data_IF_038908633542
#
_entry.id   IF_038908633542
#
_cell.length_a   1.000
_cell.length_b   1.000
_cell.length_c   1.000
_cell.angle_alpha   90.00
_cell.angle_beta   90.00
_cell.angle_gamma   90.00
#
_symmetry.space_group_name_H-M   'P 1'
#
loop_
_entity.id
_entity.type
_entity.pdbx_description
1 polymer ?
#
# COMPACT_ATOMS: atom_id res chain seq x y z
N UNK A 1 48.07 16.27 -70.66
CA UNK A 1 47.50 14.68 -70.23
C UNK A 1 47.18 14.81 -68.99
N UNK A 2 45.75 14.70 -69.01
CA UNK A 2 45.00 14.07 -67.75
C UNK A 2 45.17 14.65 -66.24
N UNK A 3 44.25 15.32 -66.04
CA UNK A 3 43.87 16.24 -64.82
C UNK A 3 43.87 14.82 -63.93
N UNK A 4 44.28 15.31 -62.44
CA UNK A 4 43.67 14.41 -61.10
C UNK A 4 42.86 15.49 -60.09
N UNK A 5 41.96 14.91 -60.62
CA UNK A 5 40.75 15.77 -59.42
C UNK A 5 40.81 15.45 -57.80
N UNK A 6 40.69 16.20 -57.59
CA UNK A 6 41.22 16.90 -55.92
C UNK A 6 39.80 16.20 -55.59
N UNK A 7 39.49 15.79 -54.47
CA UNK A 7 38.68 15.07 -53.94
C UNK A 7 38.47 15.75 -52.78
N UNK A 8 38.16 16.63 -52.61
CA UNK A 8 37.81 17.32 -51.03
C UNK A 8 37.00 16.83 -49.87
N UNK A 9 37.24 16.14 -48.55
CA UNK A 9 37.11 15.58 -48.13
C UNK A 9 36.54 16.61 -46.78
N UNK A 10 35.07 16.79 -47.07
CA UNK A 10 33.90 16.96 -46.15
C UNK A 10 33.85 16.65 -44.74
N UNK A 11 34.59 17.08 -43.92
CA UNK A 11 34.20 16.65 -42.62
C UNK A 11 33.02 16.84 -42.00
N UNK A 12 31.95 16.03 -42.49
CA UNK A 12 30.60 16.85 -42.17
C UNK A 12 30.65 16.19 -40.24
N UNK A 13 30.66 17.06 -39.65
CA UNK A 13 30.34 16.95 -38.28
C UNK A 13 29.01 16.81 -37.87
N UNK A 14 29.28 15.44 -37.40
CA UNK A 14 28.12 14.61 -36.77
C UNK A 14 26.99 15.46 -35.93
N UNK A 15 25.77 15.22 -36.69
CA UNK A 15 24.51 15.23 -36.06
C UNK A 15 24.59 13.69 -35.37
N UNK A 16 24.58 14.63 -34.12
CA UNK A 16 24.18 13.68 -32.92
C UNK A 16 22.30 13.66 -32.70
N UNK A 17 22.46 12.64 -33.07
CA UNK A 17 20.92 11.88 -33.71
C UNK A 17 20.21 11.80 -32.11
N UNK A 18 20.03 12.64 -31.87
CA UNK A 18 18.69 12.43 -30.00
C UNK A 18 18.21 11.72 -30.78
N UNK A 19 18.46 10.21 -30.78
CA UNK A 19 17.05 9.33 -30.74
C UNK A 19 16.78 9.41 -29.40
N UNK A 20 15.32 10.22 -28.93
CA UNK A 20 14.80 10.33 -27.97
C UNK A 20 13.69 9.07 -28.22
N UNK A 21 14.45 7.88 -27.41
CA UNK A 21 13.85 6.75 -27.12
C UNK A 21 12.12 7.51 -26.44
N UNK A 22 11.18 7.78 -26.98
CA UNK A 22 9.81 7.64 -27.01
C UNK A 22 9.17 6.22 -26.40
N UNK A 23 9.59 5.52 -25.19
CA UNK A 23 8.80 4.80 -25.00
C UNK A 23 7.28 4.94 -24.63
N UNK A 24 6.43 5.21 -25.58
CA UNK A 24 5.36 4.95 -25.58
C UNK A 24 4.81 4.21 -24.94
N UNK A 25 4.38 4.63 -23.62
CA UNK A 25 3.53 3.75 -22.40
C UNK A 25 2.58 4.10 -22.72
N UNK A 26 1.63 2.43 -23.58
CA UNK A 26 0.40 2.98 -23.67
C UNK A 26 -0.64 3.35 -22.95
N UNK A 27 -1.15 4.30 -23.38
CA UNK A 27 -2.39 4.88 -22.06
C UNK A 27 -3.42 4.61 -21.79
N UNK A 28 -3.32 3.48 -22.21
CA UNK A 28 -4.46 2.05 -21.21
C UNK A 28 -3.65 1.49 -20.68
N UNK A 29 -2.51 1.55 -20.01
CA UNK A 29 -1.62 1.16 -18.99
C UNK A 29 -1.92 1.63 -16.98
N UNK A 30 -2.33 2.35 -17.30
CA UNK A 30 -2.72 3.49 -16.19
C UNK A 30 -4.36 3.87 -15.96
N UNK A 31 -5.02 2.93 -16.49
CA UNK A 31 -6.05 3.13 -15.73
C UNK A 31 -6.20 2.90 -14.34
N UNK A 32 -5.91 4.48 -13.43
CA UNK A 32 -6.03 4.48 -11.84
C UNK A 32 -6.86 3.78 -11.16
N UNK A 33 -8.27 3.29 -12.13
CA UNK A 33 -9.25 3.47 -11.21
C UNK A 33 -9.97 1.66 -11.45
N UNK A 34 -8.36 0.52 -11.01
CA UNK A 34 -8.73 -0.95 -11.13
C UNK A 34 -9.23 -0.73 -9.71
N UNK A 35 -10.41 -0.86 -8.96
CA UNK A 35 -10.82 -1.18 -7.56
C UNK A 35 -10.80 -2.43 -7.73
N UNK A 36 -10.17 -3.12 -6.68
CA UNK A 36 -10.22 -4.71 -6.33
C UNK A 36 -11.50 -4.53 -5.36
N UNK A 37 -12.22 -5.83 -5.57
CA UNK A 37 -12.87 -6.24 -4.08
C UNK A 37 -11.71 -7.24 -3.40
N UNK A 38 -11.77 -6.98 -2.27
CA UNK A 38 -10.61 -7.53 -1.18
C UNK A 38 -11.83 -7.83 -0.29
N UNK A 39 -11.90 -9.65 0.15
CA UNK A 39 -12.41 -9.84 1.12
C UNK A 39 -11.84 -10.66 2.24
N UNK A 40 -11.61 -10.47 3.10
CA UNK A 40 -11.41 -10.97 4.27
C UNK A 40 -11.96 -11.05 5.80
N UNK A 41 -11.75 -11.40 6.75
CA UNK A 41 -12.64 -11.49 8.33
C UNK A 41 -11.97 -10.69 8.84
N UNK A 42 -12.79 -9.37 9.37
CA UNK A 42 -12.20 -9.13 10.85
C UNK A 42 -12.77 -9.28 11.91
N UNK A 43 -12.67 -9.48 13.13
CA UNK A 43 -12.76 -9.42 14.56
C UNK A 43 -13.92 -10.58 14.50
N UNK A 44 -13.56 -11.72 13.52
CA UNK A 44 -14.45 -12.82 13.53
C UNK A 44 -16.05 -12.41 12.75
N UNK A 45 -15.92 -11.15 11.86
CA UNK A 45 -16.99 -10.94 10.61
C UNK A 45 -16.46 -10.78 9.66
N UNK A 46 -17.42 -11.27 8.50
CA UNK A 46 -16.77 -11.30 7.18
C UNK A 46 -16.79 -9.83 6.48
N UNK A 47 -15.49 -9.54 5.95
CA UNK A 47 -15.66 -7.79 5.75
C UNK A 47 -15.77 -7.78 3.93
N UNK A 48 -15.92 -7.25 3.62
CA UNK A 48 -15.86 -6.47 2.26
C UNK A 48 -15.50 -5.38 1.83
N UNK A 49 -13.90 -4.96 0.97
CA UNK A 49 -14.23 -3.64 0.69
C UNK A 49 -13.52 -3.05 -0.71
N UNK A 50 -13.95 -2.41 -1.44
CA UNK A 50 -13.69 -2.44 -2.65
C UNK A 50 -12.45 -1.32 -2.77
N UNK A 51 -11.39 -1.31 -3.15
CA UNK A 51 -9.86 -0.29 -2.93
C UNK A 51 -8.92 -0.21 -4.37
N UNK A 52 -8.51 0.73 -4.66
CA UNK A 52 -7.33 0.36 -5.33
C UNK A 52 -6.35 -0.51 -4.97
N UNK A 53 -5.63 -0.92 -5.54
CA UNK A 53 -4.76 -1.99 -5.36
C UNK A 53 -3.30 -1.87 -4.65
N UNK A 54 -3.24 -0.42 -4.51
CA UNK A 54 -2.06 0.42 -3.54
C UNK A 54 -2.62 0.53 -2.43
N UNK A 55 -3.77 0.18 -2.00
CA UNK A 55 -4.58 1.12 -0.80
C UNK A 55 -3.96 0.12 0.66
N UNK A 56 -3.10 0.77 1.50
CA UNK A 56 -2.81 0.09 2.89
C UNK A 56 -4.01 -0.67 3.66
N UNK A 57 -3.96 -1.87 4.15
CA UNK A 57 -4.32 -2.15 5.59
C UNK A 57 -4.95 -1.27 6.11
N UNK A 58 -4.74 -0.55 6.91
CA UNK A 58 -4.86 0.17 7.74
C UNK A 58 -5.94 1.55 7.26
N UNK A 59 -5.48 2.10 5.95
CA UNK A 59 -6.77 2.80 5.57
C UNK A 59 -7.99 2.15 5.37
N UNK A 60 -7.83 1.00 4.57
CA UNK A 60 -9.17 0.10 4.86
C UNK A 60 -9.94 -0.27 5.82
N UNK A 61 -8.96 -0.43 7.12
CA UNK A 61 -9.73 -0.95 8.20
C UNK A 61 -10.15 0.66 8.73
N UNK A 62 -9.53 1.79 8.79
CA UNK A 62 -9.74 2.82 9.39
C UNK A 62 -11.30 3.76 8.50
N UNK A 63 -11.03 3.86 7.20
CA UNK A 63 -11.55 4.63 6.08
C UNK A 63 -12.46 3.70 5.55
N UNK A 64 -12.91 2.57 5.32
CA UNK A 64 -13.64 1.38 5.16
C UNK A 64 -14.41 1.12 5.61
N UNK A 65 -14.10 0.43 6.72
CA UNK A 65 -14.68 -0.29 7.56
C UNK A 65 -14.82 0.57 8.97
N UNK A 66 -14.42 1.41 9.23
CA UNK A 66 -14.58 2.57 10.06
C UNK A 66 -13.82 1.89 11.71
N UNK A 67 -13.22 0.93 11.47
CA UNK A 67 -12.46 0.71 12.61
C UNK A 67 -11.17 1.78 13.50
N UNK A 68 -11.80 2.39 13.92
CA UNK A 68 -10.72 3.88 14.07
C UNK A 68 -9.37 3.23 15.24
N UNK A 69 -9.92 2.82 15.47
CA UNK A 69 -8.63 2.47 17.03
C UNK A 69 -7.55 1.77 16.52
N UNK A 70 -6.97 1.28 14.95
CA UNK A 70 -6.10 1.33 14.80
C UNK A 70 -5.43 2.47 14.35
N UNK A 71 -4.42 3.03 14.88
CA UNK A 71 -4.12 4.64 14.66
C UNK A 71 -3.08 4.30 13.86
N UNK A 72 -3.15 5.86 13.20
CA UNK A 72 -1.52 5.98 12.56
C UNK A 72 -0.48 6.66 13.09
N UNK A 73 0.80 6.65 13.63
CA UNK A 73 1.32 7.56 14.27
C UNK A 73 2.57 7.83 14.11
N UNK A 74 2.98 7.03 12.45
CA UNK A 74 4.29 7.35 11.81
C UNK A 74 4.16 7.42 10.07
N UNK A 75 4.82 7.42 9.51
CA UNK A 75 5.13 7.11 7.89
C UNK A 75 6.34 5.86 7.45
N UNK A 76 7.28 6.04 8.73
CA UNK A 76 8.35 4.75 8.57
C UNK A 76 8.05 3.45 9.25
N UNK A 77 7.20 2.89 9.57
CA UNK A 77 6.57 1.39 9.96
C UNK A 77 7.14 1.25 11.68
N UNK A 78 7.57 2.45 12.28
CA UNK A 78 8.31 2.10 13.31
C UNK A 78 7.88 2.40 15.09
N UNK A 79 6.61 3.37 15.12
CA UNK A 79 6.15 3.45 15.72
C UNK A 79 4.96 2.18 16.30
N UNK A 80 4.31 1.37 15.78
CA UNK A 80 3.70 0.45 15.92
C UNK A 80 2.24 0.52 16.66
N UNK A 81 1.74 2.25 16.06
CA UNK A 81 0.16 2.30 16.80
C UNK A 81 -0.39 1.69 15.58
N UNK A 82 -0.49 1.38 14.27
CA UNK A 82 -1.34 0.03 13.15
C UNK A 82 -1.32 -0.67 13.73
N UNK A 83 -0.27 -1.42 14.55
CA UNK A 83 -0.36 -3.07 15.19
C UNK A 83 -1.56 -3.67 15.28
N UNK A 84 -1.94 -4.84 14.33
CA UNK A 84 -2.96 -5.85 13.98
C UNK A 84 -2.32 -7.08 13.76
N UNK A 85 -3.70 -8.04 14.51
CA UNK A 85 -2.75 -9.58 14.28
C UNK A 85 -3.73 -9.72 12.54
N UNK A 86 -2.78 -10.60 12.22
CA UNK A 86 -3.65 -11.16 10.63
C UNK A 86 -2.81 -12.76 10.67
N UNK A 87 -3.31 -13.34 10.82
CA UNK A 87 -3.47 -15.05 11.25
C UNK A 87 -2.66 -15.14 12.46
N UNK A 88 -2.91 -14.39 13.55
CA UNK A 88 -2.73 -14.41 14.73
C UNK A 88 -0.82 -13.94 14.85
N UNK A 89 -0.59 -13.38 13.85
CA UNK A 89 0.84 -12.79 13.68
C UNK A 89 0.72 -11.67 13.59
N UNK A 90 1.03 -10.96 14.80
CA UNK A 90 1.19 -8.87 14.78
C UNK A 90 2.40 -8.43 13.36
N UNK A 91 1.37 -7.89 12.77
CA UNK A 91 1.30 -7.44 11.84
C UNK A 91 1.47 -5.53 11.46
N UNK A 92 2.44 -4.68 11.20
CA UNK A 92 2.09 -2.96 11.03
C UNK A 92 1.25 -2.99 9.47
N UNK A 93 -0.30 -2.47 9.74
CA UNK A 93 -1.25 -2.78 8.74
C UNK A 93 -0.39 -1.28 7.78
N UNK A 94 0.05 -0.18 8.39
CA UNK A 94 0.32 0.73 7.54
C UNK A 94 1.82 0.39 6.01
N UNK A 95 2.11 -0.88 6.83
CA UNK A 95 3.38 -1.37 5.89
C UNK A 95 2.51 -2.52 5.25
N UNK A 96 1.22 -3.26 5.24
CA UNK A 96 0.77 -4.03 3.85
C UNK A 96 -0.47 -3.44 3.10
N UNK A 97 -0.19 -4.12 1.86
CA UNK A 97 -1.63 -4.02 1.16
C UNK A 97 -2.50 -4.45 1.71
N UNK A 98 -3.88 -3.73 1.40
CA UNK A 98 -5.14 -4.56 1.55
C UNK A 98 -5.43 -5.91 0.96
N UNK A 99 -4.75 -5.84 -0.85
CA UNK A 99 -5.01 -6.84 -1.40
C UNK A 99 -4.02 -7.87 -0.84
N UNK A 100 -3.19 -8.16 -0.27
CA UNK A 100 -1.98 -9.40 0.52
C UNK A 100 -3.15 -9.79 1.86
N UNK A 101 -3.79 -8.77 2.51
CA UNK A 101 -5.17 -9.57 3.48
C UNK A 101 -5.94 -10.32 2.88
N UNK A 102 -6.13 -10.46 1.56
CA UNK A 102 -7.20 -11.59 0.91
C UNK A 102 -7.50 -12.76 1.53
N UNK A 103 -8.30 -13.18 2.34
CA UNK A 103 -8.88 -14.50 2.37
C UNK A 103 -8.53 -14.51 4.00
N UNK A 104 -7.60 -13.25 4.80
CA UNK A 104 -7.14 -13.50 6.29
C UNK A 104 -7.92 -13.62 7.30
N UNK A 105 -7.96 -13.77 8.45
CA UNK A 105 -8.26 -13.37 9.63
C UNK A 105 -7.54 -11.98 10.48
N UNK A 106 -7.96 -11.08 10.33
CA UNK A 106 -7.19 -9.72 11.21
C UNK A 106 -8.17 -9.48 12.16
N UNK A 107 -7.52 -9.14 13.22
CA UNK A 107 -8.02 -8.99 14.81
C UNK A 107 -7.52 -7.64 14.67
N UNK A 108 -8.00 -6.56 15.05
CA UNK A 108 -7.73 -5.13 15.34
C UNK A 108 -8.00 -4.99 16.85
N UNK A 109 -8.22 -3.77 17.56
CA UNK A 109 -7.88 -3.24 18.72
C UNK A 109 -9.49 -3.45 19.49
N UNK A 110 -10.47 -3.36 18.47
CA UNK A 110 -12.02 -3.49 18.84
C UNK A 110 -12.55 -5.13 19.13
N UNK A 111 -11.54 -6.01 18.77
CA UNK A 111 -12.12 -7.27 18.65
C UNK A 111 -11.26 -7.97 19.55
N UNK A 112 -10.67 -6.87 20.68
CA UNK A 112 -9.92 -7.91 21.77
C UNK A 112 -10.96 -7.91 23.09
N UNK A 113 -11.91 -7.08 22.91
CA UNK A 113 -12.99 -7.30 23.61
C UNK A 113 -13.96 -8.02 23.67
N UNK A 114 -14.41 -9.18 24.80
CA UNK A 114 -15.62 -9.50 24.83
C UNK A 114 -16.73 -9.16 24.25
N UNK A 115 -17.73 -10.70 23.15
CA UNK A 115 -18.97 -10.07 22.83
C UNK A 115 -19.80 -9.38 23.89
N UNK A 116 -19.59 -9.95 25.03
CA UNK A 116 -20.41 -9.25 26.09
C UNK A 116 -19.95 -7.62 26.81
N UNK A 117 -18.76 -7.08 25.85
CA UNK A 117 -18.69 -5.77 26.25
C UNK A 117 -17.17 -5.85 27.09
N UNK A 118 -16.62 -7.47 27.83
CA UNK A 118 -16.22 -7.13 29.04
C UNK A 118 -14.96 -6.81 28.21
N UNK A 119 -14.28 -5.96 29.18
CA UNK A 119 -12.23 -5.07 28.36
C UNK A 119 -11.74 -6.64 28.18
N UNK A 120 -10.94 -7.00 27.41
CA UNK A 120 -9.47 -7.74 27.88
C UNK A 120 -8.46 -7.05 28.71
N UNK A 121 -8.08 -8.06 29.53
CA UNK A 121 -7.07 -7.24 30.82
C UNK A 121 -6.22 -6.35 30.63
N UNK A 122 -5.37 -6.10 29.70
CA UNK A 122 -4.63 -5.19 28.76
C UNK A 122 -5.24 -3.70 28.67
N UNK A 123 -6.68 -3.73 27.77
CA UNK A 123 -7.26 -2.65 27.97
C UNK A 123 -7.72 -2.10 29.51
N UNK A 124 -8.09 -2.74 29.86
CA UNK A 124 -8.42 -2.80 31.45
C UNK A 124 -7.24 -2.20 32.50
N UNK A 125 -6.18 -2.65 32.35
CA UNK A 125 -4.86 -2.36 32.90
C UNK A 125 -4.52 -0.55 32.22
N UNK A 126 -4.59 -0.74 30.85
CA UNK A 126 -4.74 0.61 30.17
C UNK A 126 -5.45 1.48 30.68
N UNK A 127 -6.34 1.71 30.88
CA UNK A 127 -7.70 2.37 31.31
C UNK A 127 -7.47 2.61 33.01
N UNK A 128 -7.01 1.65 33.75
CA UNK A 128 -6.68 1.83 35.46
C UNK A 128 -5.65 2.75 35.49
N UNK A 129 -4.65 1.93 34.98
CA UNK A 129 -2.99 2.84 35.08
C UNK A 129 -2.83 3.71 34.33
N UNK A 130 -3.90 4.71 33.49
CA UNK A 130 -3.59 5.89 32.81
C UNK A 130 -2.59 5.61 31.81
N UNK A 131 -2.33 4.35 31.47
CA UNK A 131 -1.56 4.21 30.30
C UNK A 131 -1.66 5.27 28.65
N UNK A 132 -2.42 6.27 28.24
CA UNK A 132 -3.15 7.09 27.59
C UNK A 132 -2.26 7.96 27.52
#
# INVERSE_FOLDING_TARGET
MQALEKRGLSLGMGECVRHKMRLAVPANAVSGDSQRQVQFTVNGRAASVDVPPNTLLVHALREHLLLTGTHVGCDTSQCGACTVHVNGRAVKSCSMLAVQAQGADVQTIEGLAAPDGTMHPMQAAFKECHGL
#
